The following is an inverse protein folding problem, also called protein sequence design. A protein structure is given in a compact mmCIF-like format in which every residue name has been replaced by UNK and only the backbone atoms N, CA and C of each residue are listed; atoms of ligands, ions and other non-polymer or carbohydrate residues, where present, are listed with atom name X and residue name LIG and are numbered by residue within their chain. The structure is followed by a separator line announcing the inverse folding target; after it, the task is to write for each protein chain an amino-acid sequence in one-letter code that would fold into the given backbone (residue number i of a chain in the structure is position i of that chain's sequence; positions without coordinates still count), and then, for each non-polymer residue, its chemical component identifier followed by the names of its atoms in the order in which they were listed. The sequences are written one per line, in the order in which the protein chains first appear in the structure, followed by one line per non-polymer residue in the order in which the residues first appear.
data_IF_316791685072
#
_entry.id   IF_316791685072
#
_cell.length_a   1.000
_cell.length_b   1.000
_cell.length_c   1.000
_cell.angle_alpha   90.00
_cell.angle_beta   90.00
_cell.angle_gamma   90.00
#
_symmetry.space_group_name_H-M   'P 1'
#
loop_
_entity.id
_entity.type
_entity.pdbx_description
1 polymer ?
#
# COMPACT_ATOMS: atom_id res chain seq x y z
N UNK A 1 0.70 24.70 14.02
CA UNK A 1 2.19 25.34 13.46
C UNK A 1 2.53 24.32 12.84
N UNK A 2 2.84 25.12 11.04
CA UNK A 2 3.00 24.49 9.83
C UNK A 2 4.81 25.08 9.94
N UNK A 3 5.27 23.94 10.68
CA UNK A 3 6.76 23.91 10.62
C UNK A 3 7.21 22.58 10.89
N UNK A 4 7.91 21.84 10.00
CA UNK A 4 8.64 21.28 9.55
C UNK A 4 8.79 20.39 8.53
N UNK A 5 8.72 21.12 7.39
CA UNK A 5 8.28 20.70 5.61
C UNK A 5 9.48 20.61 5.13
N UNK A 6 10.48 21.42 5.75
CA UNK A 6 11.21 22.08 4.81
C UNK A 6 12.38 20.91 4.38
N UNK A 7 12.92 19.82 5.06
CA UNK A 7 13.77 18.93 5.06
C UNK A 7 13.19 17.48 4.34
N UNK A 8 12.18 17.42 4.49
CA UNK A 8 11.53 15.80 4.21
C UNK A 8 11.34 15.37 2.82
N UNK A 9 11.76 14.30 2.14
CA UNK A 9 12.25 13.72 0.88
C UNK A 9 10.74 13.60 0.65
N UNK A 10 10.26 13.89 -0.67
CA UNK A 10 8.99 13.99 -1.49
C UNK A 10 8.96 12.36 -1.73
N UNK A 11 8.56 11.41 -1.75
CA UNK A 11 8.15 10.63 -2.37
C UNK A 11 7.04 10.36 -3.39
N UNK A 12 5.86 10.75 -3.01
CA UNK A 12 4.75 11.25 -4.17
C UNK A 12 4.52 12.56 -4.61
N UNK A 13 4.40 13.16 -5.58
CA UNK A 13 3.75 14.31 -6.22
C UNK A 13 2.94 14.12 -7.33
N UNK A 14 1.35 14.50 -7.25
CA UNK A 14 0.84 14.91 -8.00
C UNK A 14 0.63 16.04 -8.34
N UNK A 15 0.12 16.85 -8.97
CA UNK A 15 0.30 17.93 -10.02
C UNK A 15 -1.16 18.07 -11.04
N UNK A 16 -1.95 18.67 -10.25
CA UNK A 16 -3.33 18.21 -11.35
C UNK A 16 -3.90 17.05 -12.34
N UNK A 17 -3.26 16.49 -11.71
CA UNK A 17 -3.89 14.64 -12.08
C UNK A 17 -5.23 14.50 -12.46
N UNK A 18 -5.47 14.26 -13.54
CA UNK A 18 -6.70 13.99 -14.28
C UNK A 18 -6.77 12.48 -14.80
N UNK A 19 -7.87 11.60 -14.63
CA UNK A 19 -8.08 10.55 -15.46
C UNK A 19 -9.55 10.52 -15.74
N UNK A 20 -9.63 10.57 -17.04
CA UNK A 20 -11.23 10.23 -18.18
C UNK A 20 -10.95 9.51 -18.84
N UNK A 21 -11.78 8.26 -18.63
CA UNK A 21 -12.38 7.24 -19.14
C UNK A 21 -13.61 7.32 -20.39
N UNK A 22 -13.57 7.05 -21.85
CA UNK A 22 -14.04 7.08 -22.97
C UNK A 22 -15.03 5.56 -22.37
N UNK A 23 -16.39 5.61 -22.20
CA UNK A 23 -17.71 4.57 -21.87
C UNK A 23 -18.53 4.76 -23.23
N UNK A 24 -18.43 4.52 -24.03
CA UNK A 24 -19.63 4.84 -25.07
C UNK A 24 -19.35 5.83 -25.62
N UNK A 25 -20.50 6.68 -25.74
CA UNK A 25 -20.35 8.24 -26.37
C UNK A 25 -20.36 9.16 -25.24
N UNK A 26 -20.15 8.66 -23.67
CA UNK A 26 -19.75 9.55 -22.50
C UNK A 26 -18.68 9.36 -22.01
N UNK A 27 -18.08 10.67 -21.71
CA UNK A 27 -17.14 10.99 -20.65
C UNK A 27 -17.18 10.72 -18.64
N UNK A 28 -16.00 9.60 -18.71
CA UNK A 28 -16.65 9.35 -17.37
C UNK A 28 -14.95 10.15 -16.58
N UNK A 29 -15.33 11.00 -15.63
CA UNK A 29 -14.18 11.92 -15.10
C UNK A 29 -13.85 11.42 -13.73
N UNK A 30 -12.93 10.31 -13.32
CA UNK A 30 -12.65 9.90 -12.30
C UNK A 30 -11.74 10.18 -11.74
N UNK A 31 -11.10 11.04 -12.50
CA UNK A 31 -9.88 12.09 -11.29
C UNK A 31 -9.95 13.30 -12.11
N UNK A 32 -10.48 14.77 -11.33
CA UNK A 32 -10.67 15.88 -11.77
C UNK A 32 -9.89 17.10 -11.39
N UNK A 33 -8.66 16.85 -11.55
CA UNK A 33 -7.21 17.47 -10.89
C UNK A 33 -6.39 17.56 -9.58
N UNK A 34 -6.62 16.55 -9.33
CA UNK A 34 -5.71 15.51 -8.05
C UNK A 34 -4.75 16.46 -7.80
N UNK A 35 -4.18 16.85 -6.77
CA UNK A 35 -2.80 17.38 -6.03
C UNK A 35 -2.86 17.40 -4.74
N UNK A 36 -1.41 16.69 -4.45
CA UNK A 36 -0.76 16.54 -3.27
C UNK A 36 0.11 15.78 -3.32
N UNK A 37 1.29 16.29 -2.08
CA UNK A 37 2.60 15.54 -2.12
C UNK A 37 2.37 14.47 -0.52
N UNK A 38 3.03 13.19 -1.01
CA UNK A 38 3.53 12.16 0.48
C UNK A 38 5.39 12.56 0.48
N UNK A 39 5.44 12.35 1.77
CA UNK A 39 6.83 12.33 1.79
C UNK A 39 6.94 11.30 2.68
N UNK A 40 8.64 11.08 2.58
CA UNK A 40 9.09 9.89 3.32
C UNK A 40 9.18 9.81 4.56
N UNK A 41 8.32 8.69 5.66
CA UNK A 41 8.23 7.95 6.39
C UNK A 41 6.27 8.57 6.76
N UNK A 42 6.06 8.62 6.07
CA UNK A 42 3.99 9.20 6.04
C UNK A 42 3.78 7.85 6.13
N UNK A 43 2.89 8.14 7.21
CA UNK A 43 1.27 6.60 6.85
C UNK A 43 -0.05 7.86 6.83
N UNK A 44 0.25 7.66 5.85
CA UNK A 44 -1.58 8.29 5.31
C UNK A 44 -2.73 7.29 4.72
N UNK A 45 -3.41 7.64 4.89
CA UNK A 45 -5.09 7.30 4.87
C UNK A 45 -5.32 7.70 3.44
N UNK A 46 -6.20 7.21 2.46
CA UNK A 46 -6.59 7.66 1.35
C UNK A 46 -8.24 7.34 1.30
N UNK A 47 -9.46 7.82 2.04
CA UNK A 47 -10.83 7.76 1.92
C UNK A 47 -11.16 8.10 1.12
N UNK A 48 -12.98 7.52 1.04
CA UNK A 48 -13.76 8.24 0.74
C UNK A 48 -14.63 7.21 0.19
N UNK A 49 -16.03 7.78 -0.47
CA UNK A 49 -17.49 6.66 -0.55
C UNK A 49 -17.09 6.12 -1.78
N UNK A 50 -17.92 5.12 -2.32
CA UNK A 50 -17.88 4.45 -3.51
C UNK A 50 -18.11 5.17 -4.61
N UNK A 51 -16.94 4.94 -5.87
CA UNK A 51 -17.25 6.28 -6.75
C UNK A 51 -16.47 7.33 -6.52
N UNK A 52 -15.92 7.21 -5.52
CA UNK A 52 -15.62 8.79 -5.28
C UNK A 52 -13.94 9.17 -6.13
N UNK A 53 -13.09 8.02 -6.73
CA UNK A 53 -12.20 7.62 -7.61
C UNK A 53 -10.90 7.15 -7.05
N UNK A 54 -10.84 6.66 -5.80
CA UNK A 54 -10.25 5.85 -4.86
C UNK A 54 -9.35 5.10 -5.24
N UNK A 55 -9.77 4.00 -6.56
CA UNK A 55 -9.27 2.78 -7.10
C UNK A 55 -8.46 3.52 -8.75
N UNK A 56 -9.01 4.02 -9.09
CA UNK A 56 -8.29 5.36 -10.53
C UNK A 56 -7.09 5.97 -9.51
N UNK A 57 -7.14 6.43 -8.42
CA UNK A 57 -6.44 6.98 -7.96
C UNK A 57 -4.95 6.06 -7.56
N UNK A 58 -5.83 5.34 -6.91
CA UNK A 58 -4.68 4.03 -6.22
C UNK A 58 -3.80 3.39 -7.80
N UNK A 59 -4.30 3.50 -8.66
CA UNK A 59 -4.10 2.73 -10.25
C UNK A 59 -3.14 3.83 -10.80
N UNK A 60 -3.23 4.87 -10.41
CA UNK A 60 -2.13 6.47 -10.86
C UNK A 60 -1.08 5.99 -9.84
N UNK A 61 -1.07 6.09 -8.09
CA UNK A 61 -0.29 5.90 -7.15
C UNK A 61 0.91 4.80 -8.06
N UNK A 62 0.22 3.03 -7.91
CA UNK A 62 0.38 2.10 -8.71
C UNK A 62 1.43 2.00 -9.87
N UNK A 63 1.30 3.38 -10.81
CA UNK A 63 1.86 3.22 -11.84
C UNK A 63 1.06 2.33 -12.93
N UNK A 64 0.18 1.81 -12.48
CA UNK A 64 -0.53 0.56 -13.58
C UNK A 64 -1.55 1.46 -14.51
N UNK A 65 -1.71 2.91 -14.27
CA UNK A 65 -2.19 3.27 -15.52
C UNK A 65 -1.16 4.75 -15.31
N UNK A 66 -1.92 5.80 -16.42
CA UNK A 66 -1.29 6.79 -16.43
C UNK A 66 -2.27 7.74 -16.65
N UNK A 67 -2.20 9.20 -16.11
CA UNK A 67 -3.15 10.04 -16.05
C UNK A 67 -3.47 11.42 -17.56
N UNK A 68 -5.03 11.69 -18.20
CA UNK A 68 -5.48 11.55 -19.14
C UNK A 68 -4.58 13.30 -19.32
N UNK A 69 -4.14 13.78 -17.79
CA UNK A 69 -3.06 15.32 -17.99
C UNK A 69 -2.81 15.41 -16.74
N UNK A 70 -1.95 16.35 -16.35
CA UNK A 70 -1.33 16.57 -15.20
C UNK A 70 -0.32 15.47 -14.62
N UNK A 71 0.65 15.64 -13.95
CA UNK A 71 1.74 15.58 -13.74
C UNK A 71 2.30 14.52 -12.47
N UNK A 72 3.12 13.42 -12.38
CA UNK A 72 2.84 12.50 -11.39
C UNK A 72 4.50 12.34 -11.39
N UNK A 73 5.03 12.13 -10.25
CA UNK A 73 6.53 11.59 -9.64
C UNK A 73 6.32 11.19 -9.18
N UNK A 74 7.33 9.99 -8.94
CA UNK A 74 7.54 8.82 -8.06
C UNK A 74 8.98 9.05 -7.83
N UNK A 75 9.09 8.98 -6.64
CA UNK A 75 10.53 9.43 -5.79
C UNK A 75 11.60 10.02 -6.71
N UNK A 76 10.82 11.17 -7.36
CA UNK A 76 11.51 12.48 -7.99
C UNK A 76 11.61 11.99 -9.61
N UNK A 77 10.87 10.58 -10.21
CA UNK A 77 10.85 10.15 -11.75
C UNK A 77 10.04 10.66 -11.83
N UNK A 78 9.68 11.50 -13.18
CA UNK A 78 8.20 11.71 -13.81
C UNK A 78 7.63 10.48 -14.18
N UNK A 79 6.48 9.97 -14.16
CA UNK A 79 6.03 8.84 -14.63
C UNK A 79 4.95 8.71 -15.79
N UNK A 80 4.92 10.25 -16.20
CA UNK A 80 4.18 10.44 -17.35
C UNK A 80 4.35 10.26 -18.69
N UNK A 81 5.71 10.09 -19.34
CA UNK A 81 6.31 10.39 -20.34
C UNK A 81 6.69 8.40 -20.24
N UNK A 82 6.48 7.74 -19.55
CA UNK A 82 7.70 6.64 -19.61
C UNK A 82 6.29 5.55 -20.07
N UNK A 83 7.40 4.64 -21.22
CA UNK A 83 6.82 3.61 -21.57
C UNK A 83 5.93 2.60 -20.38
N UNK A 84 5.23 1.64 -20.81
CA UNK A 84 4.88 0.32 -20.15
C UNK A 84 5.80 -0.43 -19.09
N UNK A 85 6.83 -0.47 -20.18
CA UNK A 85 8.09 -1.15 -19.80
C UNK A 85 8.78 -0.58 -18.27
N UNK A 86 8.93 0.70 -18.68
CA UNK A 86 10.01 1.38 -17.70
C UNK A 86 8.68 1.60 -16.38
N UNK A 87 7.40 2.00 -16.53
CA UNK A 87 6.74 2.06 -15.62
C UNK A 87 6.69 0.51 -14.62
N UNK A 88 6.44 -0.83 -15.33
CA UNK A 88 6.38 -2.04 -14.77
C UNK A 88 8.10 -2.23 -13.97
N UNK A 89 9.19 -1.78 -14.27
CA UNK A 89 10.40 -1.35 -13.74
C UNK A 89 10.60 -0.96 -12.51
N UNK A 90 9.86 0.61 -12.81
CA UNK A 90 9.77 2.03 -12.00
C UNK A 90 8.64 0.98 -10.55
N UNK A 91 7.89 0.38 -11.03
CA UNK A 91 6.30 -0.08 -10.04
C UNK A 91 7.66 -1.08 -9.13
N UNK A 92 8.34 -2.08 -9.99
CA UNK A 92 8.39 -3.17 -9.15
C UNK A 92 9.83 -2.81 -8.08
N UNK A 93 10.53 -1.74 -8.40
CA UNK A 93 11.82 -1.02 -7.54
C UNK A 93 11.09 -0.29 -6.47
N UNK A 94 9.87 0.54 -6.86
CA UNK A 94 9.56 1.85 -5.71
C UNK A 94 8.47 1.42 -4.90
N UNK A 95 7.21 0.62 -5.43
CA UNK A 95 6.14 0.04 -5.47
C UNK A 95 6.22 -1.21 -4.34
N UNK A 96 5.64 -1.19 -3.54
CA UNK A 96 5.33 -2.20 -2.64
C UNK A 96 3.83 -2.16 -2.31
N UNK A 97 3.01 -4.03 -3.74
CA UNK A 97 1.65 -3.76 -2.94
C UNK A 97 0.89 -4.66 -2.40
N UNK A 98 -0.05 -4.49 -1.38
CA UNK A 98 -0.90 -5.24 -0.99
C UNK A 98 -2.09 -5.01 -0.69
N UNK A 99 -2.85 -6.05 -1.19
CA UNK A 99 -4.30 -6.07 -1.82
C UNK A 99 -5.25 -6.86 -1.01
N UNK A 100 -6.26 -6.58 -0.75
CA UNK A 100 -7.59 -7.35 -0.31
C UNK A 100 -7.38 -8.77 -0.24
N UNK A 101 -7.41 -9.31 -1.77
CA UNK A 101 -7.33 -10.35 -1.92
C UNK A 101 -6.10 -11.03 -1.87
N UNK A 102 -5.38 -10.80 -1.27
CA UNK A 102 -3.67 -11.07 -0.88
C UNK A 102 -2.78 -11.77 -2.42
N UNK A 103 -3.39 -11.28 -3.18
CA UNK A 103 -3.68 -11.86 -4.68
C UNK A 103 -2.25 -12.71 -5.30
N UNK A 104 -1.90 -13.75 -3.95
CA UNK A 104 -0.80 -14.77 -3.87
C UNK A 104 -1.07 -15.80 -5.08
N UNK A 105 -0.04 -16.61 -5.35
CA UNK A 105 0.05 -17.29 -6.41
C UNK A 105 -0.32 -18.69 -5.74
N UNK A 106 -1.80 -19.28 -6.51
CA UNK A 106 -2.15 -20.45 -5.77
C UNK A 106 -0.74 -21.92 -5.73
N UNK A 107 -1.16 -22.56 -5.14
CA UNK A 107 -0.28 -23.88 -5.39
C UNK A 107 1.01 -23.53 -4.96
N UNK A 108 1.41 -21.99 -5.18
CA UNK A 108 2.92 -21.96 -4.55
C UNK A 108 3.29 -21.44 -2.89
N UNK A 109 4.47 -21.96 -2.60
CA UNK A 109 4.99 -21.41 -1.16
C UNK A 109 4.82 -20.08 -0.52
N UNK A 110 4.98 -19.87 0.62
CA UNK A 110 5.25 -18.71 1.19
C UNK A 110 6.38 -17.74 0.52
N UNK A 111 7.82 -18.26 0.62
CA UNK A 111 8.90 -17.92 0.25
C UNK A 111 8.85 -17.78 -1.28
N UNK A 112 8.19 -18.63 -1.92
CA UNK A 112 7.68 -18.61 -3.79
C UNK A 112 6.99 -17.50 -3.99
N UNK A 113 6.32 -16.94 -3.27
CA UNK A 113 5.80 -15.52 -3.63
C UNK A 113 5.82 -14.09 -3.06
N UNK A 114 7.08 -14.93 -2.14
CA UNK A 114 7.91 -13.49 -1.63
C UNK A 114 8.52 -12.97 -2.58
N UNK A 115 9.75 -14.32 -3.08
CA UNK A 115 10.90 -14.35 -4.07
C UNK A 115 10.30 -13.80 -5.47
N UNK A 116 9.11 -13.56 -5.67
CA UNK A 116 8.45 -13.29 -7.13
C UNK A 116 8.76 -12.10 -7.63
N UNK A 117 8.64 -10.65 -6.77
CA UNK A 117 9.26 -9.65 -7.58
C UNK A 117 10.94 -9.57 -7.49
N UNK A 118 11.47 -10.27 -6.73
CA UNK A 118 13.13 -10.09 -6.87
C UNK A 118 13.59 -10.55 -8.33
N UNK A 119 12.61 -11.73 -8.96
CA UNK A 119 12.75 -12.58 -10.11
C UNK A 119 13.08 -11.61 -11.45
N UNK A 120 12.58 -10.70 -11.82
CA UNK A 120 12.19 -9.34 -12.26
C UNK A 120 13.73 -8.26 -12.07
N UNK A 121 14.61 -8.20 -11.06
CA UNK A 121 15.84 -8.17 -11.18
C UNK A 121 16.53 -9.01 -11.42
N UNK A 122 17.44 -8.89 -12.76
CA UNK A 122 18.39 -9.74 -13.21
C UNK A 122 20.36 -9.53 -12.42
N UNK A 123 20.08 -8.43 -11.05
CA UNK A 123 20.92 -8.13 -10.57
C UNK A 123 21.29 -8.77 -9.02
N UNK A 124 19.80 -9.39 -9.08
CA UNK A 124 19.60 -10.64 -7.65
C UNK A 124 20.03 -11.83 -7.77
N UNK A 125 21.06 -12.37 -7.00
CA UNK A 125 21.61 -14.06 -7.45
C UNK A 125 20.05 -14.67 -6.78
N UNK A 126 19.61 -16.14 -7.31
CA UNK A 126 19.09 -17.27 -6.60
C UNK A 126 18.89 -17.28 -4.90
N UNK A 127 19.93 -17.06 -4.69
CA UNK A 127 20.94 -17.67 -3.54
C UNK A 127 20.40 -15.75 -2.70
N UNK A 128 20.20 -14.89 -2.99
CA UNK A 128 20.19 -13.69 -2.52
C UNK A 128 18.43 -13.62 -2.76
N UNK A 129 17.93 -13.92 -3.53
CA UNK A 129 16.44 -13.77 -3.39
C UNK A 129 15.76 -14.73 -2.56
N UNK A 130 16.27 -15.79 -2.14
CA UNK A 130 16.18 -16.89 -1.16
C UNK A 130 16.10 -16.39 0.25
N UNK A 131 17.40 -15.50 0.07
CA UNK A 131 18.10 -14.93 1.72
C UNK A 131 16.80 -13.65 2.08
N UNK A 132 16.86 -13.22 0.92
CA UNK A 132 15.86 -11.67 1.40
C UNK A 132 14.17 -12.32 1.58
N UNK A 133 14.14 -13.16 0.93
CA UNK A 133 12.24 -13.51 1.08
C UNK A 133 12.73 -14.14 2.59
N UNK A 134 13.27 -15.05 2.95
CA UNK A 134 13.68 -15.52 4.38
C UNK A 134 13.19 -13.91 5.76
N UNK A 135 14.31 -12.99 5.16
CA UNK A 135 14.03 -12.12 5.90
C UNK A 135 12.75 -11.75 6.18
N UNK A 136 12.43 -11.06 5.01
CA UNK A 136 10.81 -10.52 5.03
C UNK A 136 9.99 -11.27 5.50
N UNK A 137 9.92 -12.66 5.12
CA UNK A 137 8.97 -13.55 6.09
C UNK A 137 8.68 -13.74 7.70
N UNK A 138 10.28 -13.77 7.94
CA UNK A 138 10.38 -13.59 9.98
C UNK A 138 9.98 -12.24 9.91
N UNK A 139 10.07 -10.56 9.24
CA UNK A 139 10.22 -9.56 9.79
C UNK A 139 8.24 -9.59 9.76
N UNK A 140 7.45 -10.24 9.15
CA UNK A 140 6.20 -10.38 9.93
C UNK A 140 5.88 -11.36 10.42
N UNK A 141 6.76 -12.29 10.79
CA UNK A 141 6.44 -13.06 12.18
C UNK A 141 5.53 -14.61 11.17
N UNK A 142 6.00 -14.62 10.14
CA UNK A 142 5.94 -15.90 9.59
C UNK A 142 7.36 -16.56 9.26
N UNK A 143 8.04 -16.82 10.23
CA UNK A 143 9.50 -17.54 9.94
C UNK A 143 9.74 -19.53 9.79
N UNK A 144 8.41 -19.50 10.53
CA UNK A 144 8.14 -21.03 10.74
C UNK A 144 7.32 -21.65 9.32
N UNK A 145 7.07 -20.81 8.29
CA UNK A 145 5.79 -20.89 7.77
C UNK A 145 6.19 -21.23 6.21
N UNK A 146 7.57 -21.01 5.82
CA UNK A 146 8.42 -20.57 4.60
C UNK A 146 7.77 -21.43 3.61
N UNK A 147 7.78 -22.32 4.13
CA UNK A 147 7.18 -24.16 2.97
C UNK A 147 5.70 -24.00 2.90
N UNK A 148 4.65 -23.51 3.75
CA UNK A 148 3.19 -23.34 3.34
C UNK A 148 2.76 -22.94 2.06
N UNK A 149 1.96 -23.67 1.55
CA UNK A 149 1.16 -22.92 0.50
C UNK A 149 0.21 -22.26 1.14
N UNK A 150 -0.63 -21.46 0.13
CA UNK A 150 -1.91 -20.57 0.10
C UNK A 150 -3.08 -21.05 0.60
N UNK A 151 -3.31 -22.41 0.45
CA UNK A 151 -4.14 -23.04 0.92
C UNK A 151 -4.77 -23.76 2.29
N UNK A 152 -3.26 -23.79 2.76
CA UNK A 152 -2.39 -24.55 4.59
C UNK A 152 -2.70 -22.97 5.06
N UNK A 153 -2.86 -21.57 4.99
CA UNK A 153 -2.36 -20.46 5.77
C UNK A 153 -3.98 -20.08 6.05
N UNK A 154 -4.40 -19.68 7.09
CA UNK A 154 -5.30 -18.66 7.52
C UNK A 154 -5.13 -17.33 6.56
N UNK A 155 -6.36 -16.37 6.28
CA UNK A 155 -6.33 -14.93 6.14
C UNK A 155 -5.52 -14.24 6.85
N UNK A 156 -4.92 -14.23 7.95
CA UNK A 156 -4.82 -12.98 8.07
C UNK A 156 -2.44 -13.55 8.12
N UNK A 157 -2.67 -15.36 8.18
CA UNK A 157 -1.36 -15.69 7.28
C UNK A 157 -0.71 -15.06 5.68
N UNK A 158 -1.76 -15.37 5.39
CA UNK A 158 -1.86 -14.55 3.54
C UNK A 158 -1.51 -13.22 2.84
N UNK A 159 -2.27 -12.57 4.35
CA UNK A 159 -1.72 -11.40 4.37
C UNK A 159 -0.58 -11.01 4.79
N UNK A 160 0.10 -11.31 5.69
CA UNK A 160 1.42 -11.62 6.54
C UNK A 160 2.72 -11.73 5.00
N UNK A 161 2.34 -12.77 4.14
CA UNK A 161 2.91 -13.11 3.38
C UNK A 161 2.66 -12.39 1.82
N UNK A 162 1.57 -11.21 2.00
CA UNK A 162 1.62 -10.70 0.68
C UNK A 162 2.34 -8.94 1.68
N UNK A 163 2.34 -8.93 2.29
CA UNK A 163 2.90 -7.61 3.30
C UNK A 163 4.41 -7.86 2.52
N UNK A 164 4.86 -9.27 3.28
CA UNK A 164 6.54 -9.69 2.84
C UNK A 164 6.72 -9.46 1.81
N UNK A 165 6.06 -9.73 0.49
CA UNK A 165 6.51 -9.88 -0.89
C UNK A 165 6.53 -8.36 -1.05
N UNK A 166 5.58 -7.65 -0.47
CA UNK A 166 5.66 -5.97 -0.84
C UNK A 166 6.77 -5.48 -0.17
N UNK A 167 7.39 -5.57 0.73
CA UNK A 167 8.49 -5.25 1.41
C UNK A 167 9.53 -5.83 0.68
N UNK A 168 9.76 -7.05 0.13
CA UNK A 168 11.21 -7.30 -0.43
C UNK A 168 12.07 -6.35 -0.91
N UNK A 169 11.72 -6.05 -1.50
CA UNK A 169 12.28 -4.92 -2.93
C UNK A 169 13.13 -3.80 -1.82
N UNK A 170 12.51 -3.55 -0.58
CA UNK A 170 12.62 -2.19 -0.22
C UNK A 170 12.00 -1.26 -0.70
N UNK A 171 11.04 -1.17 -1.09
CA UNK A 171 10.06 -0.25 -2.49
C UNK A 171 10.39 1.27 -1.14
N UNK A 172 9.95 2.36 -1.70
CA UNK A 172 9.83 3.67 -1.30
C UNK A 172 8.59 3.88 -0.82
N UNK A 173 7.44 3.12 -1.14
CA UNK A 173 6.03 3.16 -0.69
C UNK A 173 5.36 2.09 -0.46
N UNK A 174 5.16 1.97 0.05
CA UNK A 174 3.43 0.55 0.22
C UNK A 174 2.43 1.43 0.01
N UNK A 175 1.69 0.41 -1.26
CA UNK A 175 0.34 0.69 -1.47
C UNK A 175 -0.91 -0.29 -1.14
N UNK A 176 -1.21 0.21 0.03
CA UNK A 176 -1.95 -0.96 0.76
C UNK A 176 -4.11 -0.67 0.12
N UNK A 177 -4.43 -1.41 -0.63
CA UNK A 177 -5.87 -1.51 -1.45
C UNK A 177 -6.52 -2.41 -0.56
N UNK A 178 -7.29 -1.76 0.88
CA UNK A 178 -8.58 -2.51 1.44
C UNK A 178 -7.77 -3.45 2.23
N UNK A 179 -6.30 -3.52 2.74
CA UNK A 179 -5.88 -4.66 3.22
C UNK A 179 -6.57 -5.51 4.43
N UNK A 180 -7.37 -5.19 5.30
CA UNK A 180 -7.97 -5.63 6.09
C UNK A 180 -9.72 -5.93 5.75
N UNK A 181 -9.87 -5.33 4.66
CA UNK A 181 -11.51 -5.76 4.62
C UNK A 181 -11.50 -7.26 4.17
N UNK A 182 -11.20 -8.53 4.14
CA UNK A 182 -11.30 -9.69 3.77
C UNK A 182 -10.92 -10.24 5.22
N UNK A 183 -10.66 -9.74 6.52
CA UNK A 183 -10.40 -10.18 7.67
C UNK A 183 -11.25 -10.22 8.92
N UNK A 184 -11.21 -10.48 10.03
CA UNK A 184 -12.46 -10.73 11.19
C UNK A 184 -11.25 -9.52 11.91
N UNK A 185 -12.12 -8.93 12.75
CA UNK A 185 -11.45 -7.64 13.81
C UNK A 185 -10.82 -8.13 14.37
N UNK A 186 -10.21 -9.32 15.06
CA UNK A 186 -8.83 -9.42 15.82
C UNK A 186 -7.43 -9.24 14.48
N UNK A 187 -7.78 -10.06 13.72
CA UNK A 187 -6.84 -9.89 12.72
C UNK A 187 -6.51 -8.73 11.67
N UNK A 188 -7.77 -7.67 11.78
CA UNK A 188 -7.78 -6.39 10.60
C UNK A 188 -6.88 -5.62 12.03
N UNK A 189 -6.91 -5.72 13.50
CA UNK A 189 -6.26 -5.24 14.16
C UNK A 189 -4.81 -5.42 14.09
N UNK A 190 -3.99 -7.12 14.42
CA UNK A 190 -2.90 -7.03 13.90
C UNK A 190 -2.17 -7.08 13.39
N UNK A 191 -3.27 -6.53 11.85
CA UNK A 191 -2.42 -5.92 10.39
C UNK A 191 -2.36 -4.59 10.96
N UNK A 192 -3.07 -3.84 11.46
CA UNK A 192 -3.26 -2.46 12.00
C UNK A 192 -1.51 -2.10 12.50
N UNK A 193 -1.42 -2.97 13.63
CA UNK A 193 -0.27 -3.12 14.59
C UNK A 193 0.87 -3.50 13.79
N UNK A 194 0.96 -4.59 12.78
CA UNK A 194 1.83 -4.52 11.52
C UNK A 194 2.31 -3.41 11.13
N UNK A 195 1.21 -2.59 10.22
CA UNK A 195 1.67 -1.20 9.61
C UNK A 195 2.09 -0.09 10.46
N UNK A 196 1.51 -0.42 11.76
CA UNK A 196 2.40 0.77 12.42
C UNK A 196 3.46 0.65 13.02
N UNK A 197 3.93 -0.83 13.40
CA UNK A 197 5.29 -0.87 13.26
C UNK A 197 6.31 -0.50 12.37
N UNK A 198 5.45 -0.82 10.72
CA UNK A 198 6.40 -0.72 9.44
C UNK A 198 6.70 0.89 9.50
N UNK A 199 5.59 1.69 9.98
CA UNK A 199 5.73 3.18 9.64
C UNK A 199 6.50 3.81 10.80
N UNK A 200 6.95 3.32 12.06
CA UNK A 200 7.65 3.13 12.96
C UNK A 200 8.90 2.95 12.72
N UNK A 201 9.49 2.10 11.87
CA UNK A 201 10.57 1.93 11.09
C UNK A 201 11.10 3.09 10.01
N UNK A 202 9.89 3.83 9.75
CA UNK A 202 10.27 4.67 8.82
C UNK A 202 9.48 4.26 7.22
N UNK A 203 9.49 3.39 7.46
CA UNK A 203 8.27 2.92 5.83
C UNK A 203 7.03 3.58 5.69
N UNK A 204 6.88 4.36 4.20
CA UNK A 204 6.03 4.93 3.57
C UNK A 204 5.01 4.23 3.36
N UNK A 205 3.56 4.72 3.92
CA UNK A 205 2.42 3.90 3.66
C UNK A 205 1.56 4.80 3.57
N UNK A 206 0.66 3.91 1.93
CA UNK A 206 -0.74 4.71 1.95
C UNK A 206 -1.90 3.17 1.70
N UNK A 207 -2.57 3.80 2.58
CA UNK A 207 -3.34 2.97 3.15
C UNK A 207 -5.07 3.38 2.17
N UNK A 208 -5.43 2.55 1.36
CA UNK A 208 -6.61 3.14 0.49
C UNK A 208 -8.08 2.38 1.36
N UNK A 209 -8.76 3.04 2.02
CA UNK A 209 -10.00 2.44 2.64
C UNK A 209 -11.00 2.66 2.11
N UNK A 210 -12.47 2.09 2.68
CA UNK A 210 -13.72 2.93 3.11
C UNK A 210 -14.06 2.61 4.05
N UNK A 211 -13.16 2.18 5.08
CA UNK A 211 -13.88 2.31 6.47
C UNK A 211 -12.94 3.31 7.33
N UNK A 212 -13.72 4.30 8.09
CA UNK A 212 -13.19 5.66 8.28
C UNK A 212 -12.48 5.16 10.11
N UNK A 213 -12.92 4.09 10.30
CA UNK A 213 -12.00 3.91 11.74
C UNK A 213 -10.46 3.50 11.52
N UNK A 214 -10.16 3.44 10.35
CA UNK A 214 -8.47 2.78 9.87
C UNK A 214 -7.44 4.47 10.00
N UNK A 215 -8.67 5.49 9.49
CA UNK A 215 -7.94 6.93 9.50
C UNK A 215 -7.18 7.30 10.89
N UNK A 216 -8.01 6.37 11.78
CA UNK A 216 -7.54 7.26 12.93
C UNK A 216 -6.09 6.76 13.45
N UNK A 217 -5.68 5.52 13.23
CA UNK A 217 -4.66 4.98 12.98
C UNK A 217 -2.87 5.80 12.02
N UNK A 218 -3.57 6.17 10.91
CA UNK A 218 -2.71 7.09 10.12
C UNK A 218 -2.36 7.99 10.92
N UNK A 219 -0.99 9.02 9.67
CA UNK A 219 -0.40 10.07 10.42
C UNK A 219 -0.95 11.42 9.97
N UNK A 220 -1.90 11.06 8.48
CA UNK A 220 -2.18 11.89 7.68
C UNK A 220 -3.70 11.04 6.85
N UNK A 221 -4.12 11.69 6.80
CA UNK A 221 -5.71 11.79 6.01
C UNK A 221 -6.16 12.71 4.98
N UNK A 222 -6.42 11.81 3.89
CA UNK A 222 -7.26 12.56 2.60
C UNK A 222 -8.34 12.08 2.36
N UNK A 223 -9.24 12.88 2.10
CA UNK A 223 -11.07 12.37 1.88
C UNK A 223 -11.48 12.79 0.14
N UNK A 224 -11.22 11.64 -0.21
CA UNK A 224 -11.44 11.78 -1.91
C UNK A 224 -12.61 11.83 -2.20
N UNK A 225 -13.77 12.86 -2.64
CA UNK A 225 -15.28 12.69 -3.31
C UNK A 225 -15.16 13.58 -4.78
N UNK A 226 -16.12 12.57 -5.45
CA UNK A 226 -15.86 13.25 -7.02
C UNK A 226 -15.03 13.81 -7.77
N UNK A 227 -13.98 12.58 -7.55
CA UNK A 227 -12.52 12.86 -7.91
C UNK A 227 -11.62 13.84 -7.59
N UNK A 228 -12.02 14.33 -6.40
CA UNK A 228 -11.10 15.97 -6.27
C UNK A 228 -11.19 15.40 -4.78
N UNK A 229 -9.63 15.86 -4.31
CA UNK A 229 -9.68 16.05 -2.63
C UNK A 229 -9.96 17.30 -2.33
N UNK A 230 -10.75 16.55 -0.58
CA UNK A 230 -12.34 17.30 -0.06
C UNK A 230 -11.04 18.07 1.32
N UNK A 231 -10.68 17.17 1.36
CA UNK A 231 -10.01 17.37 2.95
C UNK A 231 -8.86 16.79 2.75
N UNK A 232 -7.52 17.11 3.58
CA UNK A 232 -6.00 16.64 3.92
C UNK A 232 -6.00 17.42 4.93
N UNK A 233 -5.92 16.74 6.05
CA UNK A 233 -5.75 16.81 7.76
C UNK A 233 -4.28 15.99 8.03
N UNK A 234 -3.49 16.19 9.04
CA UNK A 234 -2.72 15.88 9.52
C UNK A 234 -3.77 15.38 11.36
N UNK A 235 -3.31 13.57 10.95
CA UNK A 235 -3.79 13.65 12.55
C UNK A 235 -2.59 13.18 13.63
N UNK A 236 -3.18 14.73 14.81
CA UNK A 236 -2.02 14.56 15.36
C UNK A 236 -2.42 13.90 17.02
N UNK A 237 -3.33 12.80 17.06
CA UNK A 237 -3.80 12.12 17.88
C UNK A 237 -3.79 10.63 17.47
N UNK A 238 -2.64 9.92 16.78
CA UNK A 238 -2.44 8.49 16.04
C UNK A 238 -3.44 7.67 17.35
N UNK A 239 -3.89 6.68 17.26
CA UNK A 239 -4.52 5.65 18.42
C UNK A 239 -3.56 4.64 17.77
N UNK A 240 -3.12 4.68 19.00
CA UNK A 240 -2.32 2.72 19.39
C UNK A 240 -3.37 1.64 19.14
N UNK A 241 -2.75 0.80 17.58
CA UNK A 241 -3.61 -0.52 17.08
C UNK A 241 -2.97 -1.56 17.75
N UNK A 242 -2.03 -1.49 18.71
CA UNK A 242 -1.72 -2.16 19.86
C UNK A 242 -2.23 -2.61 21.09
N UNK A 243 -3.24 -0.98 21.49
CA UNK A 243 -4.03 -0.66 22.51
C UNK A 243 -5.32 -1.26 22.36
N UNK A 244 -5.74 -0.98 21.08
CA UNK A 244 -7.13 -1.68 20.27
C UNK A 244 -7.30 -2.77 20.49
N UNK A 245 -6.07 -3.60 19.94
CA UNK A 245 -6.22 -4.97 19.98
C UNK A 245 -6.19 -5.45 21.23
N UNK A 246 -5.98 -5.06 21.95
CA UNK A 246 -5.46 -5.94 23.92
C UNK A 246 -6.69 -5.32 24.54
N UNK A 247 -7.29 -4.25 23.99
CA UNK A 247 -9.03 -4.01 24.45
C UNK A 247 -10.11 -5.11 24.06
N UNK A 248 -9.36 -5.72 22.67
CA UNK A 248 -10.55 -6.34 22.37
C UNK A 248 -11.26 -7.86 23.07
N UNK A 249 -12.33 -8.43 23.33
CA UNK A 249 -12.25 -9.34 23.96
C UNK A 249 -11.34 -10.58 23.76
N UNK A 250 -11.06 -11.39 24.82
CA UNK A 250 -10.35 -12.35 24.57
C UNK A 250 -11.40 -13.89 24.07
N UNK A 251 -11.10 -14.38 22.75
CA UNK A 251 -11.33 -15.43 22.51
C UNK A 251 -11.99 -16.40 23.40
N UNK A 252 -13.15 -16.84 23.72
CA UNK A 252 -13.39 -17.69 24.65
C UNK A 252 -13.12 -19.04 23.26
N UNK A 253 -11.93 -20.13 23.79
CA UNK A 253 -11.58 -20.98 23.11
C UNK A 253 -13.45 -21.73 23.72
N UNK A 254 -13.95 -22.19 23.11
CA UNK A 254 -15.57 -22.95 23.24
C UNK A 254 -14.83 -24.45 22.25
#
# INVERSE_FOLDING_TARGET
MAEDSGNRKVVIELRDVRRYFQVGSETVKALRGVSFKIYEGEFVTIQGTSGSGKSTLLNQLGCLDTPTSGDYFLDGVSVRTMSKNQRAHLRNRKIGFVFQNYNLLPKTTAIENVELPLMYNSEVSAQERRERAIAALKAVGLGDRLEHKSNEMSGGQMQRVAIARALVNDPAVLLADEATGNLDTRTSFEMLVLFQDLYRQGHTIIFVTHNPEIAEYSSRNINLRDGKIREDTINTNIKSAEEALAALPQLQDD
#
